data_IF_250502045391
#
_entry.id   IF_250502045391
#
_cell.length_a   1.000
_cell.length_b   1.000
_cell.length_c   1.000
_cell.angle_alpha   90.00
_cell.angle_beta   90.00
_cell.angle_gamma   90.00
#
_symmetry.space_group_name_H-M   'P 1'
#
loop_
_entity.id
_entity.type
_entity.pdbx_description
1 polymer ?
#
# COMPACT_ATOMS: atom_id res chain seq x y z
N UNK A 1 9.57 7.71 -22.28
CA UNK A 1 8.96 8.18 -21.61
C UNK A 1 7.67 7.02 -20.56
N UNK A 2 8.16 5.92 -21.31
CA UNK A 2 6.92 4.90 -20.58
C UNK A 2 7.84 4.02 -19.72
N UNK A 3 9.13 4.28 -19.31
CA UNK A 3 10.05 3.39 -17.98
C UNK A 3 10.37 4.28 -16.42
N UNK A 4 9.75 5.64 -17.21
CA UNK A 4 9.40 6.61 -15.73
C UNK A 4 8.53 6.46 -14.95
N UNK A 5 7.32 5.85 -15.90
CA UNK A 5 5.50 5.44 -15.47
C UNK A 5 6.01 4.23 -14.76
N UNK A 6 6.71 3.19 -15.54
CA UNK A 6 6.64 1.63 -15.15
C UNK A 6 7.28 1.59 -13.86
N UNK A 7 8.67 2.24 -13.80
CA UNK A 7 9.40 2.05 -12.21
C UNK A 7 8.47 3.09 -11.29
N UNK A 8 7.82 3.62 -11.87
CA UNK A 8 6.87 4.37 -10.14
C UNK A 8 6.04 3.65 -9.76
N UNK A 9 5.34 2.59 -10.90
CA UNK A 9 4.34 1.89 -10.24
C UNK A 9 4.86 0.73 -9.80
N UNK A 10 5.75 0.13 -10.43
CA UNK A 10 6.65 -1.07 -9.25
C UNK A 10 6.62 -0.71 -8.23
N UNK A 11 7.26 0.70 -8.01
CA UNK A 11 7.39 0.96 -6.71
C UNK A 11 6.38 1.20 -5.70
N UNK A 12 5.77 2.15 -6.24
CA UNK A 12 4.37 2.06 -5.47
C UNK A 12 3.36 0.78 -5.21
N UNK A 13 3.58 -0.16 -6.26
CA UNK A 13 3.04 -1.52 -5.88
C UNK A 13 4.07 -2.48 -4.83
N UNK A 14 5.32 -2.36 -4.90
CA UNK A 14 6.12 -2.55 -3.78
C UNK A 14 5.62 -2.22 -2.47
N UNK A 15 5.91 -0.91 -2.39
CA UNK A 15 5.64 -0.43 -0.77
C UNK A 15 4.55 -0.71 -0.74
N UNK A 16 2.85 -0.53 -0.98
CA UNK A 16 2.11 -1.34 -0.52
C UNK A 16 2.07 -2.12 -0.28
N UNK A 17 2.53 -3.10 -1.16
CA UNK A 17 2.51 -5.25 -0.81
C UNK A 17 3.87 -4.84 0.47
N UNK A 18 4.82 -4.44 0.50
CA UNK A 18 5.26 -4.37 1.85
C UNK A 18 5.35 -3.61 3.17
N UNK A 19 4.49 -2.53 2.67
CA UNK A 19 3.38 -1.58 4.00
C UNK A 19 2.50 -3.05 4.65
N UNK A 20 1.88 -4.14 4.00
CA UNK A 20 0.73 -5.00 4.62
C UNK A 20 1.62 -6.05 4.87
N UNK A 21 3.14 -6.57 3.96
CA UNK A 21 3.70 -7.60 4.84
C UNK A 21 4.56 -7.11 6.34
N UNK A 22 4.60 -5.70 6.43
CA UNK A 22 5.00 -5.59 8.38
C UNK A 22 3.48 -5.88 9.18
N UNK A 23 2.66 -6.22 8.65
CA UNK A 23 1.58 -6.67 9.69
C UNK A 23 1.76 -8.26 10.26
N UNK A 24 2.70 -9.03 9.14
CA UNK A 24 3.19 -10.40 9.54
C UNK A 24 4.15 -10.25 10.91
N UNK A 25 4.73 -9.03 11.34
CA UNK A 25 5.97 -8.80 12.18
C UNK A 25 4.72 -8.47 13.34
N UNK A 26 3.65 -8.18 13.32
CA UNK A 26 3.18 -7.88 14.41
C UNK A 26 2.88 -8.93 15.62
N UNK A 27 2.44 -10.36 15.09
CA UNK A 27 2.32 -11.33 16.16
C UNK A 27 3.73 -11.45 16.93
N UNK A 28 4.78 -11.48 15.82
CA UNK A 28 6.05 -11.52 16.26
C UNK A 28 6.68 -10.76 17.36
N UNK A 29 6.35 -9.36 17.00
CA UNK A 29 6.22 -8.78 18.87
C UNK A 29 5.71 -9.00 19.64
N UNK A 30 4.46 -8.74 19.51
CA UNK A 30 3.45 -9.27 20.71
C UNK A 30 4.08 -10.47 21.35
N UNK A 31 4.90 -11.86 20.63
CA UNK A 31 5.20 -12.81 21.44
C UNK A 31 6.32 -12.73 22.03
N UNK A 32 7.12 -11.20 21.54
CA UNK A 32 8.52 -11.29 21.87
C UNK A 32 8.42 -10.88 23.93
N UNK A 33 10.09 -10.81 24.50
CA UNK A 33 9.84 -10.41 25.49
C UNK A 33 9.35 -9.03 26.02
N UNK A 34 9.39 -8.11 25.01
CA UNK A 34 9.70 -7.12 25.36
C UNK A 34 8.56 -6.05 26.44
N UNK A 35 9.17 -5.38 27.02
CA UNK A 35 8.40 -4.39 28.06
C UNK A 35 7.08 -3.91 26.87
N UNK A 36 5.73 -3.79 27.73
CA UNK A 36 4.74 -3.56 26.98
C UNK A 36 4.37 -2.17 26.55
N UNK A 37 5.63 -0.94 26.61
CA UNK A 37 5.49 0.34 25.97
C UNK A 37 6.34 0.33 24.58
N UNK A 38 6.98 -0.69 24.85
CA UNK A 38 7.47 -0.88 23.56
C UNK A 38 6.75 -1.47 22.93
N UNK A 39 6.03 -3.07 23.08
CA UNK A 39 5.17 -3.84 21.83
C UNK A 39 3.78 -2.58 21.18
N UNK A 40 3.42 -1.88 22.48
CA UNK A 40 2.81 -0.87 22.03
C UNK A 40 3.06 -0.05 21.14
N UNK A 41 4.00 0.72 21.07
CA UNK A 41 4.89 1.25 20.13
C UNK A 41 5.35 0.75 18.76
N UNK A 42 5.28 -0.47 18.83
CA UNK A 42 5.80 -1.50 17.53
C UNK A 42 4.97 -1.36 16.91
N UNK A 43 3.65 -2.33 17.77
CA UNK A 43 2.27 -2.57 17.40
C UNK A 43 2.24 -1.51 16.33
N UNK A 44 1.81 0.14 17.15
CA UNK A 44 1.20 1.29 16.25
C UNK A 44 1.78 1.22 14.86
N UNK A 45 3.31 1.40 14.96
CA UNK A 45 4.42 1.46 13.80
C UNK A 45 3.80 0.60 12.87
N UNK A 46 3.82 -0.60 13.15
CA UNK A 46 3.24 -1.63 12.30
C UNK A 46 1.88 -1.42 11.56
N UNK A 47 1.08 -1.54 12.52
CA UNK A 47 -0.52 -1.06 12.49
C UNK A 47 -0.22 0.14 11.16
N UNK A 48 0.18 1.37 11.37
CA UNK A 48 -0.03 2.64 10.76
C UNK A 48 0.72 2.77 9.16
N UNK A 49 1.31 1.23 9.07
CA UNK A 49 2.78 1.12 7.93
C UNK A 49 1.37 1.20 6.58
N UNK A 50 0.49 0.43 6.30
CA UNK A 50 -0.14 0.08 4.65
C UNK A 50 -0.79 1.85 4.59
N UNK A 51 -0.82 2.92 5.92
CA UNK A 51 -1.54 3.78 5.53
C UNK A 51 -0.05 4.68 4.75
N UNK A 52 0.94 4.88 5.88
CA UNK A 52 2.30 5.48 5.41
C UNK A 52 2.56 5.00 3.84
N UNK A 53 2.32 4.25 3.59
CA UNK A 53 2.97 3.44 2.22
C UNK A 53 1.95 3.78 0.92
N UNK A 54 0.86 3.59 1.09
CA UNK A 54 -0.21 4.82 0.78
C UNK A 54 0.23 6.10 0.27
N UNK A 55 0.26 6.95 1.16
CA UNK A 55 0.70 8.28 1.20
C UNK A 55 2.31 8.62 0.48
N UNK A 56 3.03 7.16 0.45
CA UNK A 56 4.40 7.63 -0.01
C UNK A 56 4.18 7.16 -1.41
N UNK A 57 3.34 6.17 -1.67
CA UNK A 57 3.03 5.57 -3.43
C UNK A 57 2.02 6.88 -4.39
N UNK A 58 1.22 8.02 -3.55
CA UNK A 58 0.60 8.96 -3.91
C UNK A 58 1.44 9.91 -4.35
N UNK A 59 2.65 10.34 -3.51
CA UNK A 59 3.61 11.04 -3.94
C UNK A 59 4.53 10.78 -5.07
N UNK A 60 4.96 9.37 -4.57
CA UNK A 60 5.74 8.62 -5.84
C UNK A 60 4.62 8.54 -7.17
N UNK A 61 3.64 8.30 -7.40
CA UNK A 61 2.99 8.07 -8.92
C UNK A 61 3.40 9.11 -9.61
N UNK A 62 2.92 10.65 -8.74
CA UNK A 62 2.50 11.89 -9.62
C UNK A 62 1.34 11.80 -10.46
N UNK A 63 0.83 13.08 -10.87
CA UNK A 63 0.06 12.95 -11.78
C UNK A 63 -0.36 12.11 -12.72
N UNK A 64 0.39 11.96 -13.91
CA UNK A 64 0.24 11.00 -15.36
C UNK A 64 0.05 9.36 -14.24
N UNK A 65 0.54 9.18 -13.28
CA UNK A 65 -0.32 7.76 -12.95
C UNK A 65 -0.80 7.54 -11.83
N UNK A 66 -1.65 8.55 -11.32
CA UNK A 66 -2.75 8.58 -10.77
C UNK A 66 -3.98 8.68 -11.35
N UNK A 67 -3.85 9.32 -12.90
CA UNK A 67 -4.54 9.33 -13.76
C UNK A 67 -5.02 8.47 -14.55
N UNK A 68 -3.84 7.69 -15.23
CA UNK A 68 -3.63 6.37 -15.45
C UNK A 68 -4.59 5.21 -15.05
N UNK A 69 -3.93 5.41 -13.31
CA UNK A 69 -4.80 4.35 -12.21
C UNK A 69 -6.30 5.21 -12.08
N UNK A 70 -6.52 5.86 -12.55
CA UNK A 70 -8.14 6.01 -12.34
C UNK A 70 -9.26 5.44 -13.34
N UNK A 71 -8.51 5.98 -14.78
CA UNK A 71 -9.27 5.72 -15.88
C UNK A 71 -8.89 3.72 -15.52
N UNK A 72 -7.72 3.15 -15.33
CA UNK A 72 -8.15 1.91 -15.34
C UNK A 72 -8.80 1.53 -14.29
N UNK A 73 -9.09 1.64 -12.75
CA UNK A 73 -9.94 1.14 -12.15
C UNK A 73 -11.15 1.58 -12.28
N UNK A 74 -11.47 2.64 -12.66
CA UNK A 74 -13.09 2.85 -12.98
C UNK A 74 -13.28 1.86 -14.67
N UNK A 75 -12.34 1.80 -15.71
CA UNK A 75 -12.74 0.63 -16.36
C UNK A 75 -13.10 -0.69 -15.89
N UNK A 76 -12.35 -1.06 -14.63
CA UNK A 76 -12.54 -2.70 -14.27
C UNK A 76 -13.71 -2.39 -13.14
N UNK A 77 -14.15 -1.14 -12.68
CA UNK A 77 -15.37 -1.37 -11.71
C UNK A 77 -16.40 -1.01 -12.59
N UNK A 78 -16.43 -0.35 -13.66
CA UNK A 78 -17.42 -0.49 -14.71
C UNK A 78 -17.85 -2.08 -15.78
N UNK A 79 -17.01 -3.13 -15.59
CA UNK A 79 -16.93 -3.95 -15.89
C UNK A 79 -17.41 -5.28 -15.10
N UNK A 80 -17.53 -4.68 -14.02
CA UNK A 80 -17.84 -5.61 -12.55
C UNK A 80 -19.53 -4.88 -12.88
N UNK A 81 -19.80 -4.14 -12.91
CA UNK A 81 -21.19 -3.44 -12.95
C UNK A 81 -22.23 -3.43 -14.25
N UNK A 82 -20.84 -3.91 -15.23
CA UNK A 82 -21.64 -4.37 -16.70
C UNK A 82 -22.01 -5.96 -17.00
N UNK A 83 -21.64 -6.65 -15.56
CA UNK A 83 -21.79 -8.12 -15.88
C UNK A 83 -23.31 -8.56 -14.77
N UNK A 84 -23.84 -7.36 -14.60
CA UNK A 84 -24.68 -8.14 -14.09
C UNK A 84 -26.34 -7.72 -14.77
N UNK A 85 -26.61 -8.37 -15.89
CA UNK A 85 -27.55 -8.45 -16.87
C UNK A 85 -27.26 -9.70 -17.67
#
# INVERSE_FOLDING_TARGET
MTDTFRWRLAIGAVLIAGGYAAWLIIPLVVASGLSPGVKTALTALFGATPLLTKFIAIGLLGRPTINFLKTHSFKLFRRDSGSAD
#
